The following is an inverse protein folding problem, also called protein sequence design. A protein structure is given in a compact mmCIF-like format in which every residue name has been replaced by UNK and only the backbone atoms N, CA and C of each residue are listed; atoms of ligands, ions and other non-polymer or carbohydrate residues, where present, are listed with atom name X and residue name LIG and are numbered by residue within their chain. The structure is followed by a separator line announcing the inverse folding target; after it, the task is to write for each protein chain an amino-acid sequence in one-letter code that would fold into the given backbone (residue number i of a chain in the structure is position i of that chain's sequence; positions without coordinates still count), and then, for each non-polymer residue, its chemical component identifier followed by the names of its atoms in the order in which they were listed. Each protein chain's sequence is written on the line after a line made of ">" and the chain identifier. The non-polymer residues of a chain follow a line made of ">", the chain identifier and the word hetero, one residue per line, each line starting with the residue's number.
data_IF_472535298786
#
_entry.id   IF_472535298786
#
_cell.length_a   1.000
_cell.length_b   1.000
_cell.length_c   1.000
_cell.angle_alpha   90.00
_cell.angle_beta   90.00
_cell.angle_gamma   90.00
#
_symmetry.space_group_name_H-M   'P 1'
#
loop_
_entity.id
_entity.type
_entity.pdbx_description
1 polymer ?
#
# COMPACT_ATOMS: atom_id res chain seq x y z
N UNK A 1 39.37 -65.45 3.84
CA UNK A 1 37.96 -64.95 3.47
C UNK A 1 37.12 -65.73 3.90
N UNK A 2 36.30 -65.88 4.91
CA UNK A 2 35.34 -67.09 5.90
C UNK A 2 33.75 -66.00 5.33
N UNK A 3 32.83 -66.83 4.37
CA UNK A 3 31.60 -65.77 4.24
C UNK A 3 30.88 -66.34 5.55
N UNK A 4 29.70 -65.31 6.51
CA UNK A 4 28.99 -65.82 7.14
C UNK A 4 27.85 -66.51 6.69
N UNK A 5 27.31 -67.46 7.49
CA UNK A 5 25.97 -68.20 6.98
C UNK A 5 24.91 -67.68 6.95
N UNK A 6 24.15 -68.08 6.16
CA UNK A 6 22.65 -67.24 5.11
C UNK A 6 21.69 -67.79 6.93
N UNK A 7 21.06 -66.67 7.85
CA UNK A 7 19.94 -66.33 8.49
C UNK A 7 20.11 -66.31 10.00
N UNK A 8 20.97 -65.20 9.96
CA UNK A 8 21.13 -65.19 11.32
C UNK A 8 20.55 -63.23 11.54
N UNK A 9 19.73 -63.26 12.54
CA UNK A 9 18.71 -61.59 12.41
C UNK A 9 20.20 -60.75 13.01
N UNK A 10 20.00 -59.59 11.95
CA UNK A 10 21.11 -58.80 12.13
C UNK A 10 20.61 -57.84 13.40
N UNK A 11 21.22 -58.42 14.60
CA UNK A 11 21.25 -57.71 15.87
C UNK A 11 22.24 -56.70 15.37
N UNK A 12 21.16 -54.98 15.58
CA UNK A 12 22.26 -54.27 15.39
C UNK A 12 23.00 -54.31 16.68
N UNK A 13 24.19 -53.77 16.12
CA UNK A 13 25.63 -53.17 17.62
C UNK A 13 25.04 -52.11 18.50
N UNK A 14 25.22 -52.43 19.52
CA UNK A 14 24.64 -51.35 20.82
C UNK A 14 25.22 -50.01 20.17
N UNK A 15 26.74 -49.98 19.58
CA UNK A 15 26.73 -48.65 19.17
C UNK A 15 26.12 -48.11 18.06
N UNK A 16 25.59 -48.82 16.89
CA UNK A 16 24.59 -48.42 16.04
C UNK A 16 22.99 -47.86 16.34
N UNK A 17 22.74 -48.76 17.82
CA UNK A 17 21.57 -47.91 18.33
C UNK A 17 21.77 -46.64 19.19
N UNK A 18 23.02 -46.50 19.57
CA UNK A 18 23.25 -45.19 20.65
C UNK A 18 23.43 -44.25 19.72
N UNK A 19 23.60 -44.64 18.64
CA UNK A 19 24.17 -43.16 17.49
C UNK A 19 22.72 -43.04 16.75
N UNK A 20 22.03 -44.05 16.69
CA UNK A 20 20.63 -43.59 16.16
C UNK A 20 19.68 -42.52 17.86
N UNK A 21 19.79 -43.12 18.35
CA UNK A 21 19.14 -42.62 19.70
C UNK A 21 19.33 -41.37 19.95
N UNK A 22 20.62 -41.07 19.92
CA UNK A 22 21.62 -39.55 19.84
C UNK A 22 21.21 -38.57 18.82
N UNK A 23 21.13 -39.53 17.27
CA UNK A 23 20.06 -38.89 16.61
C UNK A 23 19.08 -38.27 16.28
N UNK A 24 17.97 -38.99 17.02
CA UNK A 24 16.77 -38.99 17.47
C UNK A 24 16.61 -37.76 18.77
N UNK A 25 17.42 -38.16 19.72
CA UNK A 25 17.66 -36.65 20.99
C UNK A 25 17.92 -35.31 20.26
N UNK A 26 19.24 -35.45 19.38
CA UNK A 26 19.84 -34.01 18.81
C UNK A 26 18.24 -33.85 17.70
N UNK A 27 17.60 -34.54 16.59
CA UNK A 27 16.49 -33.98 16.44
C UNK A 27 15.44 -33.31 16.57
N UNK A 28 14.97 -33.83 18.23
CA UNK A 28 13.80 -33.65 18.92
C UNK A 28 14.02 -32.57 19.70
N UNK A 29 15.63 -32.27 19.99
CA UNK A 29 16.13 -31.11 21.08
C UNK A 29 16.19 -29.51 20.17
N UNK A 30 16.37 -29.92 18.64
CA UNK A 30 16.12 -28.80 18.00
C UNK A 30 15.23 -28.29 17.80
N UNK A 31 14.12 -29.73 17.50
CA UNK A 31 12.52 -29.03 17.01
C UNK A 31 11.67 -28.31 18.46
N UNK A 32 12.31 -29.21 19.38
CA UNK A 32 11.85 -28.33 21.02
C UNK A 32 12.17 -26.89 21.23
N UNK A 33 13.50 -26.71 21.22
CA UNK A 33 13.99 -25.59 21.60
C UNK A 33 14.38 -24.62 20.36
N UNK A 34 13.63 -24.78 19.12
CA UNK A 34 14.26 -23.90 18.08
C UNK A 34 13.41 -22.78 18.28
N UNK A 35 13.81 -21.64 17.69
CA UNK A 35 14.11 -20.37 17.89
C UNK A 35 12.51 -20.16 17.93
N UNK A 36 11.50 -20.38 16.54
CA UNK A 36 10.50 -20.51 16.61
C UNK A 36 9.61 -20.93 17.75
N UNK A 37 9.40 -21.29 18.67
CA UNK A 37 8.90 -22.29 19.86
C UNK A 37 9.38 -21.50 20.78
N UNK A 38 10.45 -20.25 20.92
CA UNK A 38 10.83 -19.47 22.24
C UNK A 38 9.36 -18.45 22.73
N UNK A 39 9.48 -18.77 23.91
CA UNK A 39 8.35 -17.67 24.64
C UNK A 39 8.72 -15.80 23.90
N UNK A 40 7.73 -15.29 23.44
CA UNK A 40 7.65 -14.49 22.82
C UNK A 40 8.25 -14.42 21.44
N UNK A 41 8.10 -15.03 20.94
CA UNK A 41 8.41 -15.64 19.58
C UNK A 41 7.06 -14.73 18.87
N UNK A 42 7.76 -13.87 17.64
CA UNK A 42 6.16 -13.39 17.04
C UNK A 42 6.61 -13.91 15.65
N UNK A 43 5.53 -14.11 15.05
CA UNK A 43 5.29 -14.82 14.02
C UNK A 43 6.61 -14.16 12.61
N UNK A 44 6.29 -13.94 11.53
CA UNK A 44 6.69 -13.46 10.69
C UNK A 44 5.45 -12.62 10.02
N UNK A 45 5.33 -11.20 9.91
CA UNK A 45 4.43 -10.30 9.85
C UNK A 45 4.44 -10.96 8.29
N UNK A 46 2.76 -10.90 7.77
CA UNK A 46 1.97 -10.73 6.91
C UNK A 46 2.49 -9.84 5.39
N UNK A 47 3.13 -10.99 4.83
CA UNK A 47 3.63 -10.44 3.20
C UNK A 47 2.25 -9.98 2.43
N UNK A 48 2.77 -8.90 1.87
CA UNK A 48 1.73 -8.47 0.69
C UNK A 48 1.60 -9.51 -0.33
N UNK A 49 0.24 -9.07 -0.39
CA UNK A 49 -0.52 -10.12 -1.70
C UNK A 49 -0.34 -9.60 -3.14
N UNK A 50 -0.46 -10.03 -4.12
CA UNK A 50 -0.07 -9.90 -5.40
C UNK A 50 -1.71 -8.95 -5.64
N UNK A 51 -1.41 -7.77 -6.44
CA UNK A 51 -2.70 -7.36 -6.65
C UNK A 51 -4.09 -7.73 -7.82
N UNK A 52 -3.72 -8.78 -8.28
CA UNK A 52 -4.72 -9.81 -9.04
C UNK A 52 -5.23 -10.49 -8.00
N UNK A 53 -5.09 -10.51 -7.18
CA UNK A 53 -5.25 -11.63 -6.27
C UNK A 53 -6.95 -10.98 -5.63
N UNK A 54 -7.40 -9.58 -5.33
CA UNK A 54 -7.70 -8.88 -4.67
C UNK A 54 -8.44 -8.59 -5.81
N UNK A 55 -8.37 -8.25 -6.78
CA UNK A 55 -9.06 -8.00 -8.25
C UNK A 55 -10.32 -8.99 -8.99
N UNK A 56 -9.23 -10.67 -9.04
CA UNK A 56 -9.81 -11.56 -8.77
C UNK A 56 -11.17 -12.07 -8.11
N UNK A 57 -10.78 -12.05 -6.65
CA UNK A 57 -12.00 -12.34 -6.05
C UNK A 57 -12.96 -11.24 -6.03
N UNK A 58 -13.00 -10.07 -6.29
CA UNK A 58 -14.09 -9.23 -6.12
C UNK A 58 -15.04 -9.36 -7.67
N UNK A 59 -14.21 -9.79 -8.50
CA UNK A 59 -14.60 -10.14 -10.33
C UNK A 59 -15.40 -11.29 -9.95
N UNK A 60 -14.86 -12.15 -9.50
CA UNK A 60 -15.73 -13.72 -9.16
C UNK A 60 -17.30 -14.01 -8.23
N UNK A 61 -16.68 -12.60 -7.39
CA UNK A 61 -18.55 -12.57 -6.48
C UNK A 61 -19.07 -12.05 -6.77
N UNK A 62 -18.58 -10.46 -8.07
CA UNK A 62 -19.94 -10.27 -8.41
C UNK A 62 -20.90 -9.24 -7.90
N UNK A 63 -22.11 -9.60 -8.10
CA UNK A 63 -23.29 -9.03 -7.44
C UNK A 63 -23.84 -10.09 -6.50
N UNK A 64 -22.80 -11.26 -6.29
CA UNK A 64 -23.53 -12.30 -5.53
C UNK A 64 -24.90 -13.17 -5.51
N UNK A 65 -25.03 -12.91 -6.81
CA UNK A 65 -26.68 -13.84 -7.35
C UNK A 65 -26.04 -14.84 -7.31
N UNK A 66 -25.21 -15.82 -7.55
CA UNK A 66 -24.35 -16.76 -8.21
C UNK A 66 -24.81 -17.70 -6.43
N UNK A 67 -25.16 -18.94 -6.84
CA UNK A 67 -25.21 -20.04 -5.39
C UNK A 67 -23.89 -20.42 -5.06
N UNK A 68 -22.88 -20.55 -5.73
CA UNK A 68 -20.99 -20.88 -5.52
C UNK A 68 -21.20 -20.38 -4.18
N UNK A 69 -21.48 -18.91 -3.98
CA UNK A 69 -20.80 -17.69 -2.73
C UNK A 69 -22.03 -17.80 -2.09
N UNK A 70 -22.93 -18.79 -1.86
CA UNK A 70 -24.46 -18.72 -0.73
C UNK A 70 -23.76 -18.48 0.39
N UNK A 71 -22.23 -19.09 1.08
CA UNK A 71 -21.62 -19.16 2.64
C UNK A 71 -21.36 -17.61 2.81
N UNK A 72 -20.65 -16.89 2.15
CA UNK A 72 -20.25 -15.62 2.28
C UNK A 72 -20.79 -14.30 2.07
N UNK A 73 -22.19 -14.66 1.71
CA UNK A 73 -23.46 -13.53 1.54
C UNK A 73 -23.45 -12.93 3.34
N UNK A 74 -23.13 -13.80 4.11
CA UNK A 74 -23.37 -13.91 5.72
C UNK A 74 -22.22 -12.78 6.41
N UNK A 75 -20.77 -12.85 5.26
CA UNK A 75 -19.85 -12.20 5.55
C UNK A 75 -20.13 -10.59 4.67
N UNK A 76 -20.82 -10.26 3.80
CA UNK A 76 -20.88 -9.18 3.21
C UNK A 76 -21.49 -8.42 4.04
N UNK A 77 -22.80 -8.99 4.47
CA UNK A 77 -24.13 -8.01 5.00
C UNK A 77 -23.24 -7.59 6.74
N UNK A 78 -22.41 -8.51 7.41
CA UNK A 78 -21.70 -7.97 8.42
C UNK A 78 -20.91 -6.66 8.26
N UNK A 79 -20.04 -7.12 7.19
CA UNK A 79 -19.39 -5.83 7.07
C UNK A 79 -19.87 -4.51 6.16
N UNK A 80 -20.97 -4.24 6.22
CA UNK A 80 -21.95 -3.33 5.95
C UNK A 80 -21.59 -2.40 7.53
N UNK A 81 -21.52 -3.31 8.70
CA UNK A 81 -21.04 -2.23 9.92
C UNK A 81 -19.70 -1.31 9.82
N UNK A 82 -19.08 -1.74 9.23
CA UNK A 82 -17.60 -1.10 9.13
C UNK A 82 -17.69 -0.45 7.46
N UNK A 83 -18.51 0.21 6.75
CA UNK A 83 -18.41 0.41 5.48
C UNK A 83 -18.11 2.15 6.45
N UNK A 84 -18.70 2.91 7.10
CA UNK A 84 -18.71 3.73 7.55
C UNK A 84 -16.47 4.25 7.81
N UNK A 85 -15.80 3.47 7.95
CA UNK A 85 -14.62 3.34 8.18
C UNK A 85 -13.84 2.97 6.91
N UNK A 86 -14.30 2.50 6.32
CA UNK A 86 -13.73 2.20 4.97
C UNK A 86 -13.83 3.41 4.16
N UNK A 87 -15.06 3.85 4.31
CA UNK A 87 -15.52 5.28 3.30
C UNK A 87 -14.70 6.47 3.73
N UNK A 88 -14.37 6.49 5.22
CA UNK A 88 -13.76 7.31 5.67
C UNK A 88 -12.31 7.62 5.52
N UNK A 89 -11.44 6.41 5.54
CA UNK A 89 -9.89 5.93 4.64
C UNK A 89 -10.18 6.14 3.77
N UNK A 90 -10.95 5.67 2.52
CA UNK A 90 -11.00 6.19 1.24
C UNK A 90 -10.49 7.90 0.84
N UNK A 91 -11.94 8.56 1.33
CA UNK A 91 -11.80 10.07 0.91
C UNK A 91 -10.74 10.74 1.64
N UNK A 92 -9.58 9.94 3.07
CA UNK A 92 -8.77 10.49 3.80
C UNK A 92 -7.46 10.66 2.71
N UNK A 93 -7.45 9.44 1.82
CA UNK A 93 -6.42 9.11 1.46
C UNK A 93 -6.61 9.98 -0.20
N UNK A 94 -7.75 10.67 -0.69
CA UNK A 94 -7.81 11.18 -2.07
C UNK A 94 -6.57 11.71 -2.76
N UNK A 95 -6.42 11.47 -4.54
CA UNK A 95 -5.08 11.97 -4.64
C UNK A 95 -5.43 13.75 -4.83
N UNK A 96 -4.36 14.42 -4.19
CA UNK A 96 -3.58 15.65 -4.74
C UNK A 96 -3.79 16.34 -5.83
N UNK A 97 -4.23 17.65 -6.17
CA UNK A 97 -4.13 17.51 -7.64
C UNK A 97 -3.06 17.55 -8.50
N UNK A 98 -2.05 17.61 -7.84
CA UNK A 98 -0.02 17.43 -8.72
C UNK A 98 0.15 15.97 -8.62
N UNK A 99 -0.96 15.17 -8.13
CA UNK A 99 -0.41 13.71 -8.43
C UNK A 99 -1.60 13.30 -9.63
N UNK A 100 -1.01 12.13 -10.22
CA UNK A 100 -1.29 11.45 -11.69
C UNK A 100 -2.29 10.61 -10.62
N UNK A 101 -1.24 9.30 -10.12
CA UNK A 101 -1.45 8.18 -9.43
C UNK A 101 -1.27 8.21 -8.25
N UNK A 102 -2.51 7.75 -7.19
CA UNK A 102 -1.35 7.38 -6.49
C UNK A 102 -1.93 5.71 -5.46
N UNK A 103 -0.96 5.17 -4.95
CA UNK A 103 -1.14 3.74 -4.84
C UNK A 103 -1.01 4.14 -3.48
N UNK A 104 -1.71 2.98 -2.60
CA UNK A 104 -1.95 3.13 -1.42
C UNK A 104 -2.23 1.68 -1.10
N UNK A 105 -1.60 1.29 0.21
CA UNK A 105 -1.94 -0.04 0.81
C UNK A 105 -3.09 -0.43 1.63
N UNK A 106 -3.99 -1.36 0.87
CA UNK A 106 -5.28 -1.78 1.12
C UNK A 106 -5.49 -3.17 2.14
N UNK A 107 -5.82 -3.21 3.24
CA UNK A 107 -6.12 -4.35 3.85
C UNK A 107 -7.40 -5.07 3.74
N UNK A 108 -8.11 -5.90 2.68
CA UNK A 108 -9.15 -6.61 2.32
C UNK A 108 -9.47 -7.67 3.07
N UNK A 109 -10.79 -8.05 3.14
CA UNK A 109 -11.59 -9.11 3.68
C UNK A 109 -11.33 -10.22 2.44
N UNK A 110 -10.63 -11.56 3.29
CA UNK A 110 -10.23 -12.69 2.87
C UNK A 110 -11.33 -13.09 1.01
N UNK A 111 -12.47 -12.84 1.80
CA UNK A 111 -13.55 -13.35 0.83
C UNK A 111 -13.89 -11.99 -0.08
N UNK A 112 -13.69 -10.89 -0.13
CA UNK A 112 -13.53 -9.19 -1.19
C UNK A 112 -15.02 -8.56 -0.22
N UNK A 113 -15.14 -9.22 0.78
CA UNK A 113 -16.46 -8.41 1.18
C UNK A 113 -16.45 -6.95 1.94
N UNK A 114 -15.33 -6.42 2.27
CA UNK A 114 -14.99 -4.84 2.06
C UNK A 114 -13.36 -4.80 2.10
N UNK A 115 -12.96 -3.78 1.76
CA UNK A 115 -11.32 -3.14 1.68
C UNK A 115 -11.54 -1.91 2.28
N UNK A 116 -10.08 -1.91 3.16
CA UNK A 116 -9.80 -0.56 4.02
C UNK A 116 -8.58 -0.07 3.09
N UNK A 117 -8.63 1.07 2.86
CA UNK A 117 -7.21 1.77 2.75
C UNK A 117 -6.08 1.64 3.91
N UNK A 118 -5.01 0.94 4.33
CA UNK A 118 -4.69 0.82 5.45
C UNK A 118 -3.09 2.19 5.66
N UNK A 119 -3.65 3.15 5.41
CA UNK A 119 -2.63 4.52 5.37
C UNK A 119 -3.35 5.49 5.48
N UNK A 120 -2.29 6.40 6.71
CA UNK A 120 -2.72 7.72 6.99
C UNK A 120 -1.75 8.61 6.50
N UNK A 121 -2.27 9.43 5.51
CA UNK A 121 -1.78 10.21 4.85
C UNK A 121 -1.13 11.92 5.56
N UNK A 122 0.71 11.23 5.75
CA UNK A 122 1.23 12.14 6.50
C UNK A 122 1.73 13.21 5.77
N UNK A 123 1.68 14.48 5.87
CA UNK A 123 2.63 15.36 5.20
C UNK A 123 3.14 16.20 5.92
N UNK A 124 4.69 16.84 5.08
CA UNK A 124 5.44 17.95 5.61
C UNK A 124 4.93 19.21 5.12
N UNK A 125 4.27 19.80 6.77
CA UNK A 125 3.47 21.27 6.50
C UNK A 125 3.76 22.41 5.71
N UNK A 126 5.16 22.63 6.42
CA UNK A 126 5.52 23.78 5.30
C UNK A 126 5.23 23.50 3.51
N UNK A 127 5.85 22.25 3.11
CA UNK A 127 5.77 21.72 1.66
C UNK A 127 4.27 21.74 1.55
N UNK A 128 3.05 20.92 1.98
CA UNK A 128 1.71 20.97 1.91
C UNK A 128 1.10 22.32 1.54
N UNK A 129 1.90 23.27 1.97
CA UNK A 129 0.94 24.73 2.11
C UNK A 129 1.74 25.05 0.91
N UNK A 130 3.08 25.07 1.00
CA UNK A 130 3.46 25.57 -0.50
C UNK A 130 2.80 24.74 -1.96
N UNK A 131 2.74 23.28 -1.35
CA UNK A 131 2.29 23.12 -2.57
C UNK A 131 0.83 23.78 -3.13
N UNK A 132 -0.13 23.58 -2.46
CA UNK A 132 -1.31 24.48 -2.46
C UNK A 132 -1.34 25.79 -2.88
N UNK A 133 0.28 26.44 -2.37
CA UNK A 133 0.31 28.08 -3.52
C UNK A 133 0.24 27.57 -4.74
N UNK A 134 1.37 27.20 -4.75
CA UNK A 134 1.10 26.61 -6.45
C UNK A 134 0.02 26.60 -7.08
N UNK A 135 -0.76 25.73 -6.61
CA UNK A 135 -2.46 24.98 -7.36
C UNK A 135 -3.39 26.31 -7.44
N UNK A 136 -3.14 27.47 -6.18
CA UNK A 136 -3.62 28.60 -5.89
C UNK A 136 -3.23 29.48 -7.01
N UNK A 137 -1.83 29.70 -7.81
CA UNK A 137 -1.14 30.13 -8.97
C UNK A 137 -1.69 29.65 -10.14
N UNK A 138 -1.57 28.67 -10.23
CA UNK A 138 -1.91 27.52 -11.37
C UNK A 138 -3.73 27.84 -11.70
N UNK A 139 -4.53 27.67 -10.98
CA UNK A 139 -5.46 27.35 -10.80
C UNK A 139 -6.48 29.10 -11.32
N UNK A 140 -6.16 30.22 -10.43
CA UNK A 140 -6.16 31.45 -11.24
C UNK A 140 -5.56 31.73 -12.54
N UNK A 141 -4.74 31.61 -12.81
CA UNK A 141 -3.93 31.82 -14.14
C UNK A 141 -4.87 31.06 -15.01
N UNK A 142 -5.30 29.52 -15.25
CA UNK A 142 -6.07 28.71 -15.85
C UNK A 142 -7.47 29.26 -15.65
N UNK A 143 -7.96 30.06 -15.17
CA UNK A 143 -9.38 30.49 -15.50
C UNK A 143 -9.23 32.05 -15.80
N UNK A 144 -8.37 32.58 -15.68
CA UNK A 144 -7.89 33.85 -16.17
C UNK A 144 -7.77 33.57 -17.60
N UNK A 145 -7.29 32.86 -17.96
CA UNK A 145 -6.83 32.30 -19.73
C UNK A 145 -8.27 31.88 -20.53
N UNK A 146 -8.55 30.64 -19.75
CA UNK A 146 -9.76 29.91 -20.45
C UNK A 146 -10.83 30.70 -20.45
N UNK A 147 -11.43 30.95 -22.05
CA UNK A 147 -12.48 31.45 -22.52
C UNK A 147 -14.08 30.91 -22.01
N UNK A 148 -13.88 29.27 -21.77
CA UNK A 148 -14.97 28.34 -21.54
C UNK A 148 -14.33 27.88 -20.75
N UNK A 149 -15.29 27.88 -19.74
CA UNK A 149 -14.43 26.45 -18.23
C UNK A 149 -16.25 26.02 -18.27
N UNK A 150 -16.23 24.52 -19.07
CA UNK A 150 -17.16 23.53 -18.45
C UNK A 150 -16.78 22.89 -17.46
N UNK A 151 -18.19 22.92 -16.51
CA UNK A 151 -18.04 22.32 -15.44
C UNK A 151 -18.69 20.99 -15.47
N UNK A 152 -18.05 20.04 -15.05
CA UNK A 152 -18.67 18.73 -14.83
C UNK A 152 -19.72 18.43 -14.30
N UNK A 153 -20.47 17.18 -14.68
CA UNK A 153 -22.07 17.26 -14.41
C UNK A 153 -22.15 16.53 -13.79
N UNK A 154 -23.17 16.34 -12.61
CA UNK A 154 -23.43 15.81 -11.71
C UNK A 154 -24.88 15.35 -11.46
N UNK A 155 -24.82 14.08 -11.19
CA UNK A 155 -24.02 12.82 -11.08
C UNK A 155 -23.37 12.49 -12.69
N UNK A 156 -22.01 12.43 -12.34
CA UNK A 156 -21.22 12.10 -13.40
C UNK A 156 -21.28 10.86 -14.72
N UNK A 157 -22.25 9.20 -13.52
CA UNK A 157 -22.80 7.90 -14.47
C UNK A 157 -23.92 8.22 -14.42
N UNK A 158 -24.77 7.22 -15.01
CA UNK A 158 -26.50 7.19 -14.75
C UNK A 158 -26.36 6.28 -13.49
N UNK A 159 -27.76 6.06 -13.29
CA UNK A 159 -28.00 5.20 -12.25
C UNK A 159 -28.22 3.74 -12.16
N UNK A 160 -28.55 3.44 -14.09
CA UNK A 160 -29.08 2.14 -14.41
C UNK A 160 -27.58 1.54 -15.01
N UNK A 161 -26.34 2.48 -14.71
CA UNK A 161 -25.07 2.27 -15.83
C UNK A 161 -24.30 1.25 -14.48
N UNK A 162 -23.91 0.29 -14.84
CA UNK A 162 -23.18 -0.39 -13.47
C UNK A 162 -21.80 0.01 -13.68
N UNK A 163 -20.59 -0.38 -12.19
CA UNK A 163 -19.79 0.38 -12.13
C UNK A 163 -19.01 0.00 -13.18
N UNK A 164 -17.52 0.56 -13.58
CA UNK A 164 -16.48 0.65 -14.67
C UNK A 164 -15.75 -0.58 -13.92
N UNK A 165 -15.13 -1.97 -14.41
CA UNK A 165 -14.10 -2.42 -13.96
C UNK A 165 -13.13 -1.77 -14.61
N UNK A 166 -12.36 -2.07 -13.08
CA UNK A 166 -10.86 -0.99 -13.20
C UNK A 166 -9.46 -1.71 -14.54
N UNK A 167 -9.70 -2.74 -14.00
CA UNK A 167 -8.69 -3.77 -15.11
C UNK A 167 -8.93 -3.53 -16.81
N UNK A 168 -10.16 -3.54 -16.83
CA UNK A 168 -10.70 -3.79 -18.22
C UNK A 168 -10.58 -1.85 -18.81
N UNK A 169 -11.02 -1.24 -18.15
CA UNK A 169 -11.25 0.26 -18.78
C UNK A 169 -10.00 1.41 -18.57
N UNK A 170 -9.56 1.28 -17.09
CA UNK A 170 -8.27 2.49 -16.13
C UNK A 170 -7.13 1.84 -16.53
N UNK A 171 -7.00 0.73 -16.29
CA UNK A 171 -5.40 0.17 -16.31
C UNK A 171 -4.75 0.58 -17.00
N UNK A 172 -5.11 0.60 -18.47
CA UNK A 172 -4.47 0.57 -19.76
C UNK A 172 -4.30 2.14 -20.17
N UNK A 173 -5.37 3.19 -19.62
CA UNK A 173 -5.47 4.45 -20.25
C UNK A 173 -4.54 5.24 -19.17
N UNK A 174 -3.50 5.83 -20.24
CA UNK A 174 -2.51 6.65 -19.59
C UNK A 174 -3.28 8.25 -18.71
N UNK A 175 -2.85 8.19 -17.47
CA UNK A 175 -3.34 9.62 -16.72
C UNK A 175 -2.85 10.94 -17.52
N UNK A 176 -4.41 11.69 -17.23
CA UNK A 176 -4.16 12.94 -17.55
C UNK A 176 -2.93 13.79 -16.80
N UNK A 177 -2.17 14.75 -17.53
CA UNK A 177 -1.24 15.57 -16.65
C UNK A 177 -1.81 16.30 -15.36
N UNK A 178 -1.37 16.53 -14.35
CA UNK A 178 -1.35 16.94 -13.45
C UNK A 178 -1.41 18.49 -13.36
N UNK A 179 -1.74 18.48 -12.31
CA UNK A 179 -1.50 20.34 -12.17
C UNK A 179 -0.13 20.62 -11.08
N UNK A 180 1.06 20.98 -12.42
CA UNK A 180 2.22 21.53 -11.59
C UNK A 180 2.54 23.10 -12.28
N UNK A 181 3.11 23.49 -11.38
CA UNK A 181 4.06 25.06 -11.74
C UNK A 181 5.31 24.50 -12.29
N UNK A 182 5.74 24.99 -13.10
CA UNK A 182 6.87 25.16 -14.05
C UNK A 182 7.71 25.87 -13.13
N UNK A 183 8.56 25.26 -12.08
CA UNK A 183 9.57 26.03 -11.36
C UNK A 183 10.74 25.94 -11.38
N UNK A 184 11.58 27.59 -11.34
CA UNK A 184 12.70 27.75 -11.65
C UNK A 184 14.12 26.99 -11.76
N UNK A 185 14.71 27.07 -12.72
CA UNK A 185 15.81 25.96 -12.25
C UNK A 185 16.96 26.59 -11.31
N UNK A 186 16.94 28.22 -11.12
CA UNK A 186 17.91 28.23 -10.62
C UNK A 186 17.44 29.23 -8.93
N UNK A 187 16.25 29.44 -9.28
CA UNK A 187 15.44 29.96 -7.83
C UNK A 187 15.17 28.82 -6.96
N UNK A 188 14.26 27.65 -7.44
CA UNK A 188 13.78 26.51 -6.90
C UNK A 188 14.66 25.24 -6.59
N UNK A 189 15.92 25.82 -7.11
CA UNK A 189 16.72 24.36 -6.86
C UNK A 189 17.03 23.18 -5.80
N UNK A 190 16.69 24.27 -4.89
CA UNK A 190 16.69 23.47 -3.37
C UNK A 190 15.44 22.56 -3.31
N UNK A 191 14.12 22.70 -4.47
CA UNK A 191 12.95 21.96 -4.13
C UNK A 191 12.61 21.61 -4.82
N UNK A 192 13.03 21.85 -6.36
CA UNK A 192 12.77 21.22 -8.27
C UNK A 192 12.41 19.70 -7.86
N UNK A 193 13.32 19.04 -7.51
CA UNK A 193 13.77 17.58 -7.79
C UNK A 193 12.15 17.13 -7.31
N UNK A 194 11.82 17.26 -6.15
CA UNK A 194 10.79 16.24 -4.94
C UNK A 194 9.58 17.07 -4.90
N UNK A 195 9.54 18.39 -5.87
CA UNK A 195 8.19 19.16 -4.69
C UNK A 195 6.94 18.76 -5.37
N UNK A 196 6.87 17.53 -6.40
CA UNK A 196 5.63 16.84 -6.50
C UNK A 196 5.58 15.84 -6.19
N UNK A 197 6.51 15.04 -5.61
CA UNK A 197 6.47 13.71 -5.08
C UNK A 197 5.36 13.83 -4.47
N UNK A 198 4.57 11.87 -4.24
CA UNK A 198 3.84 11.85 -3.20
C UNK A 198 4.12 11.65 -1.75
N UNK A 199 4.89 11.29 -1.35
CA UNK A 199 5.94 11.68 -0.38
C UNK A 199 7.56 12.17 -0.50
N UNK A 200 7.54 13.23 -0.95
CA UNK A 200 8.97 13.80 -0.94
C UNK A 200 10.38 13.55 0.46
N UNK A 201 10.97 13.70 -0.07
CA UNK A 201 12.51 12.84 0.86
C UNK A 201 12.45 11.85 1.88
N UNK A 202 11.81 10.50 0.83
CA UNK A 202 11.62 9.40 1.51
C UNK A 202 12.64 8.88 1.97
N UNK A 203 14.00 9.14 0.90
CA UNK A 203 15.23 8.40 1.25
C UNK A 203 16.53 9.17 1.99
N UNK A 204 16.20 10.43 1.86
CA UNK A 204 16.83 11.12 2.31
C UNK A 204 17.04 11.60 4.07
N UNK A 205 18.08 12.54 4.45
CA UNK A 205 18.19 12.53 6.06
C UNK A 205 17.23 13.39 6.57
N UNK A 206 16.29 14.01 5.57
CA UNK A 206 15.57 14.79 6.04
C UNK A 206 14.30 14.59 6.87
N UNK A 207 14.23 13.26 6.67
CA UNK A 207 13.09 12.36 7.51
C UNK A 207 13.34 11.14 7.93
N UNK A 208 12.67 11.00 8.93
CA UNK A 208 12.67 9.66 9.89
C UNK A 208 12.58 8.39 8.90
N UNK A 209 12.75 8.24 7.38
CA UNK A 209 12.53 7.06 6.97
C UNK A 209 10.80 6.69 6.50
N UNK A 210 10.46 5.40 5.93
CA UNK A 210 9.32 5.14 5.38
C UNK A 210 8.07 5.72 6.26
N UNK A 211 8.20 5.59 7.69
CA UNK A 211 7.19 5.90 8.61
C UNK A 211 6.57 7.69 8.50
N UNK A 212 7.45 8.15 8.14
CA UNK A 212 7.52 9.66 7.93
C UNK A 212 6.93 10.59 8.68
N UNK A 213 7.33 10.51 10.39
CA UNK A 213 6.70 11.21 11.74
C UNK A 213 7.02 12.31 11.70
N UNK A 214 8.32 12.40 11.23
CA UNK A 214 9.57 13.24 11.75
C UNK A 214 10.41 13.87 10.71
N UNK A 215 10.19 15.64 10.10
CA UNK A 215 11.17 16.19 9.14
C UNK A 215 11.70 17.00 10.12
N UNK A 216 13.04 17.15 9.08
CA UNK A 216 14.54 18.41 9.23
C UNK A 216 14.51 18.56 8.18
N UNK A 217 14.35 20.37 7.99
CA UNK A 217 15.03 20.85 6.29
C UNK A 217 15.57 21.99 6.66
N UNK A 218 16.83 21.70 5.75
CA UNK A 218 17.85 22.83 5.84
C UNK A 218 16.95 24.19 5.50
N UNK A 219 17.66 25.17 5.75
CA UNK A 219 17.14 26.81 5.33
C UNK A 219 16.96 27.16 3.87
N UNK A 220 17.62 26.63 2.99
CA UNK A 220 17.42 26.93 1.49
C UNK A 220 16.38 26.22 1.16
N UNK A 221 16.04 24.99 1.39
CA UNK A 221 14.59 24.62 1.49
C UNK A 221 13.53 25.12 2.39
N UNK A 222 13.43 25.55 3.05
CA UNK A 222 12.51 26.20 4.05
C UNK A 222 12.45 27.53 3.23
N UNK A 223 13.20 28.42 2.84
CA UNK A 223 13.28 29.72 2.33
C UNK A 223 12.36 29.53 1.17
N UNK A 224 12.49 28.45 -0.02
CA UNK A 224 11.87 28.56 -0.91
C UNK A 224 10.28 28.07 -0.52
N UNK A 225 10.04 27.08 0.46
CA UNK A 225 8.64 26.58 0.51
C UNK A 225 8.15 27.60 0.50
N UNK A 226 9.05 28.86 1.53
CA UNK A 226 8.15 30.19 2.34
C UNK A 226 7.33 30.85 1.24
N UNK A 227 8.45 31.30 0.07
CA UNK A 227 8.27 32.16 -1.20
C UNK A 227 7.06 31.53 -2.03
N UNK A 228 7.22 30.31 -2.06
CA UNK A 228 6.25 29.38 -3.15
C UNK A 228 4.71 29.48 -2.05
N UNK A 229 4.57 29.64 -0.76
CA UNK A 229 3.88 29.37 -0.27
C UNK A 229 2.92 31.09 0.08
N UNK A 230 3.90 32.07 -0.48
CA UNK A 230 3.61 33.40 -0.30
C UNK A 230 1.72 33.64 -0.87
N UNK A 231 1.31 33.13 -1.66
CA UNK A 231 -0.01 33.28 -1.97
C UNK A 231 -1.29 33.11 -0.67
N UNK A 232 -0.96 31.88 0.28
CA UNK A 232 -1.79 31.56 1.33
C UNK A 232 -1.68 31.65 2.50
N UNK A 233 0.04 32.82 2.80
CA UNK A 233 0.39 32.79 3.80
C UNK A 233 -0.01 34.47 4.30
#
# INVERSE_FOLDING_TARGET
>A
MVRPPPGAPFIPSDEAKLKEKLRQWKSSRKQRFGEKRRHGFVETEKADMPPEHLRKIIKDHGDMSSKKFRHDKRAYLGALKYMPHAVLKLLENMPMPWEQVREVPVLYHITGAITFVNEIPRVIKPHFIAQWGTMWIMMRREKRDRKHFKRMRWPPFDDEEPPLDYSENVEEAEPLEAIQLELDENDDTAVLDWFYDHKALIDTSSVNGPSYKRWNLDLPKMSNLYRLANQLL
#
